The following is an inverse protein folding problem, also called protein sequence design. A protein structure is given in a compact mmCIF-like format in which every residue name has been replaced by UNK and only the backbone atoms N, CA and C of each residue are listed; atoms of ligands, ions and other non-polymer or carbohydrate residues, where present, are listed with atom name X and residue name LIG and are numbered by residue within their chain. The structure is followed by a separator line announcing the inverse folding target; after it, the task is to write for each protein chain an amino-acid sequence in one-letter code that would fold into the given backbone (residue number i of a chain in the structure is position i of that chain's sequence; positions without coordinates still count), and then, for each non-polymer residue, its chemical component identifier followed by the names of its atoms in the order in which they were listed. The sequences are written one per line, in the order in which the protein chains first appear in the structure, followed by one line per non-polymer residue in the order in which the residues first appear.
data_IF_047110160771
#
_entry.id   IF_047110160771
#
_cell.length_a   1.000
_cell.length_b   1.000
_cell.length_c   1.000
_cell.angle_alpha   90.00
_cell.angle_beta   90.00
_cell.angle_gamma   90.00
#
_symmetry.space_group_name_H-M   'P 1'
#
loop_
_entity.id
_entity.type
_entity.pdbx_description
1 polymer ?
#
# COMPACT_ATOMS: atom_id res chain seq x y z
N UNK A 1 -3.98 0.02 1.35
CA UNK A 1 -5.25 0.00 1.78
C UNK A 1 -6.22 -0.67 0.38
N UNK A 2 -6.31 -0.46 -0.46
CA UNK A 2 -6.99 -1.27 -2.06
C UNK A 2 -6.96 -2.92 -1.49
N UNK A 3 -5.90 -3.46 -1.30
CA UNK A 3 -5.61 -5.08 -0.97
C UNK A 3 -6.91 -5.14 0.10
N UNK A 4 -7.10 -4.50 1.20
CA UNK A 4 -7.30 -4.71 2.45
C UNK A 4 -9.54 -4.17 2.07
N UNK A 5 -9.43 -3.52 1.56
CA UNK A 5 -11.00 -3.17 1.12
C UNK A 5 -11.40 -4.56 -0.17
N UNK A 6 -10.87 -5.15 -0.58
CA UNK A 6 -11.11 -6.32 -1.08
C UNK A 6 -11.23 -7.61 -0.55
N UNK A 7 -10.92 -7.69 0.65
CA UNK A 7 -11.23 -8.72 1.71
C UNK A 7 -12.83 -8.60 2.11
N UNK A 8 -13.41 -9.69 1.13
CA UNK A 8 -14.71 -9.92 1.36
C UNK A 8 -15.90 -9.43 0.50
N UNK A 9 -15.19 -8.58 -0.57
CA UNK A 9 -15.86 -8.59 -1.89
C UNK A 9 -16.14 -10.04 -2.60
N UNK A 10 -17.14 -10.43 -3.47
CA UNK A 10 -17.46 -10.99 -3.79
C UNK A 10 -16.34 -11.27 -5.32
N UNK A 11 -15.82 -12.64 -5.40
CA UNK A 11 -15.57 -12.76 -6.87
C UNK A 11 -16.49 -12.71 -7.80
N UNK A 12 -15.53 -12.45 -9.06
CA UNK A 12 -15.60 -12.45 -10.40
C UNK A 12 -16.99 -13.55 -10.82
N UNK A 13 -16.59 -15.12 -10.75
CA UNK A 13 -17.45 -15.52 -10.43
C UNK A 13 -18.87 -15.94 -10.14
N UNK A 14 -18.72 -15.72 -8.56
CA UNK A 14 -19.59 -15.49 -7.97
C UNK A 14 -20.91 -13.98 -8.56
N UNK A 15 -20.13 -13.17 -8.56
CA UNK A 15 -21.29 -11.82 -8.89
C UNK A 15 -21.36 -12.10 -10.58
N UNK A 16 -20.98 -12.84 -11.57
CA UNK A 16 -21.37 -13.30 -12.43
C UNK A 16 -22.68 -14.41 -12.05
N UNK A 17 -22.54 -15.56 -11.44
CA UNK A 17 -23.41 -16.39 -10.73
C UNK A 17 -24.96 -15.42 -10.64
N UNK A 18 -24.73 -14.39 -9.22
CA UNK A 18 -25.87 -13.67 -9.01
C UNK A 18 -26.42 -13.30 -10.10
N UNK A 19 -25.68 -12.23 -10.98
CA UNK A 19 -26.20 -11.43 -11.99
C UNK A 19 -26.79 -12.00 -12.85
N UNK A 20 -26.56 -13.14 -13.52
CA UNK A 20 -27.07 -14.27 -14.46
C UNK A 20 -28.61 -14.53 -14.01
N UNK A 21 -28.75 -14.78 -12.77
CA UNK A 21 -29.53 -15.59 -11.83
C UNK A 21 -30.72 -14.44 -11.52
N UNK A 22 -29.99 -13.17 -11.81
CA UNK A 22 -31.22 -11.41 -11.13
C UNK A 22 -31.51 -12.22 -9.83
N UNK A 23 -30.75 -12.60 -8.69
CA UNK A 23 -30.61 -12.73 -7.30
C UNK A 23 -30.91 -11.52 -6.69
N UNK A 24 -30.59 -10.32 -6.93
CA UNK A 24 -30.68 -9.29 -6.37
C UNK A 24 -29.86 -8.34 -7.43
N UNK A 25 -30.38 -7.08 -7.28
CA UNK A 25 -30.71 -5.68 -7.59
C UNK A 25 -29.32 -5.27 -8.51
N UNK A 26 -29.17 -4.67 -9.42
CA UNK A 26 -27.59 -4.75 -10.20
C UNK A 26 -27.01 -3.37 -9.31
N UNK A 27 -27.57 -2.69 -8.37
CA UNK A 27 -26.81 -1.59 -7.29
C UNK A 27 -26.09 -2.66 -6.21
N UNK A 28 -26.65 -3.21 -5.99
CA UNK A 28 -26.19 -4.34 -4.20
C UNK A 28 -25.00 -5.08 -5.02
N UNK A 29 -25.21 -5.76 -5.88
CA UNK A 29 -24.68 -6.29 -6.50
C UNK A 29 -22.98 -5.51 -7.26
N UNK A 30 -23.32 -4.24 -7.27
CA UNK A 30 -22.26 -3.66 -7.67
C UNK A 30 -21.37 -3.38 -5.78
N UNK A 31 -22.38 -3.15 -4.88
CA UNK A 31 -21.47 -2.89 -3.66
C UNK A 31 -20.91 -3.82 -3.02
N UNK A 32 -21.33 -4.93 -3.58
CA UNK A 32 -20.67 -6.25 -2.95
C UNK A 32 -19.35 -6.51 -3.89
N UNK A 33 -19.71 -6.01 -4.82
CA UNK A 33 -17.94 -6.30 -5.45
C UNK A 33 -17.10 -4.95 -5.13
N UNK A 34 -17.02 -3.91 -5.02
CA UNK A 34 -16.21 -3.22 -4.43
C UNK A 34 -15.84 -2.78 -2.85
N UNK A 35 -17.08 -2.89 -2.29
CA UNK A 35 -16.66 -2.99 -0.20
C UNK A 35 -16.68 -4.57 0.41
N UNK A 36 -15.72 -4.32 0.57
CA UNK A 36 -15.45 -5.62 1.63
C UNK A 36 -16.14 -5.57 3.16
N UNK A 37 -15.38 -6.32 3.88
CA UNK A 37 -16.05 -6.25 5.06
C UNK A 37 -15.00 -6.00 6.21
N UNK A 38 -13.87 -4.82 5.59
CA UNK A 38 -12.99 -3.95 5.89
C UNK A 38 -13.65 -2.50 6.17
N UNK A 39 -13.49 -1.81 7.11
CA UNK A 39 -13.65 -0.24 6.86
C UNK A 39 -12.01 -0.02 6.88
N UNK A 40 -11.78 0.88 6.01
CA UNK A 40 -10.05 1.35 6.25
C UNK A 40 -10.16 2.74 6.33
N UNK A 41 -9.28 3.26 7.06
CA UNK A 41 -8.30 4.88 7.21
C UNK A 41 -7.31 4.74 7.04
N UNK A 42 -6.87 5.67 5.96
CA UNK A 42 -5.12 6.06 5.17
C UNK A 42 -5.02 6.97 6.06
N UNK A 43 -3.98 6.96 6.77
CA UNK A 43 -3.36 8.31 7.21
C UNK A 43 -2.16 8.70 6.45
N UNK A 44 -1.99 9.84 6.33
CA UNK A 44 -0.65 10.35 5.52
C UNK A 44 -0.36 11.86 6.06
N UNK A 45 0.58 11.95 6.37
CA UNK A 45 1.27 12.79 6.95
C UNK A 45 1.51 14.25 6.40
N UNK A 46 1.73 14.26 4.70
CA UNK A 46 2.11 14.81 3.96
C UNK A 46 0.84 15.36 3.60
N UNK A 47 0.73 16.69 2.62
CA UNK A 47 -0.65 17.43 2.00
C UNK A 47 -1.36 16.28 1.15
N UNK A 48 -0.83 15.44 0.53
CA UNK A 48 -1.67 14.32 -0.47
C UNK A 48 -0.79 12.66 -0.70
N UNK A 49 -1.98 11.88 -1.00
CA UNK A 49 -1.70 10.47 -0.55
C UNK A 49 -0.95 10.18 -2.07
N UNK A 50 0.00 9.65 -2.19
CA UNK A 50 0.82 9.26 -3.24
C UNK A 50 1.37 9.96 -4.49
N UNK A 51 2.21 10.85 -3.61
CA UNK A 51 3.29 12.21 -3.96
C UNK A 51 3.99 11.34 -5.51
N UNK A 52 4.52 10.20 -5.01
CA UNK A 52 5.65 9.83 -5.25
C UNK A 52 5.43 8.63 -6.61
N UNK A 53 4.00 8.72 -7.14
CA UNK A 53 3.43 7.98 -8.20
C UNK A 53 3.34 9.14 -9.09
N UNK A 54 3.70 8.04 -10.01
CA UNK A 54 3.38 9.32 -11.63
C UNK A 54 2.02 10.06 -11.93
N UNK A 55 1.40 10.63 -12.24
CA UNK A 55 0.17 10.75 -12.66
C UNK A 55 -0.59 10.25 -13.02
N UNK A 56 -0.09 9.43 -14.25
CA UNK A 56 -1.02 8.62 -14.96
C UNK A 56 -1.62 7.75 -14.04
N UNK A 57 -0.60 6.95 -13.03
CA UNK A 57 -1.17 6.22 -12.82
C UNK A 57 -1.93 6.43 -11.11
N UNK A 58 -1.59 7.54 -10.54
CA UNK A 58 -2.15 8.22 -9.34
C UNK A 58 -3.42 8.83 -9.48
N UNK A 59 -4.21 9.27 -10.62
CA UNK A 59 -5.42 9.13 -11.06
C UNK A 59 -6.37 7.96 -10.90
N UNK A 60 -5.75 6.76 -11.23
CA UNK A 60 -6.80 5.69 -10.89
C UNK A 60 -6.51 5.22 -10.15
N UNK A 61 -5.41 5.12 -8.89
CA UNK A 61 -5.43 4.68 -7.60
C UNK A 61 -6.11 5.19 -6.88
N UNK A 62 -6.25 6.97 -6.88
CA UNK A 62 -7.47 7.79 -6.21
C UNK A 62 -8.74 7.33 -6.48
N UNK A 63 -9.14 7.25 -7.65
CA UNK A 63 -10.74 6.73 -8.41
C UNK A 63 -10.85 5.38 -7.36
N UNK A 64 -10.07 4.45 -7.71
CA UNK A 64 -10.39 3.06 -6.78
C UNK A 64 -10.31 3.16 -5.28
N UNK A 65 -9.72 4.53 -4.32
CA UNK A 65 -9.82 4.60 -3.39
C UNK A 65 -11.12 5.27 -2.88
N UNK A 66 -12.12 5.95 -3.52
CA UNK A 66 -12.95 6.37 -3.34
C UNK A 66 -14.39 5.41 -4.04
N UNK A 67 -13.86 4.67 -4.80
CA UNK A 67 -14.92 3.70 -5.02
C UNK A 67 -15.11 2.46 -4.21
N UNK A 68 -14.29 2.23 -3.15
CA UNK A 68 -13.79 1.17 -2.06
C UNK A 68 -14.23 1.92 -0.91
N UNK A 69 -14.49 3.26 -1.19
CA UNK A 69 -14.88 3.49 0.50
C UNK A 69 -13.64 3.88 1.42
N UNK A 70 -12.71 3.89 0.91
CA UNK A 70 -11.71 4.30 2.02
C UNK A 70 -11.71 6.00 2.41
N UNK A 71 -12.00 6.08 3.58
CA UNK A 71 -11.56 6.98 4.19
C UNK A 71 -9.74 7.48 4.64
N UNK A 72 -9.75 8.72 3.85
CA UNK A 72 -8.23 9.78 4.11
C UNK A 72 -7.75 10.14 5.08
N UNK A 73 -6.97 10.72 5.58
CA UNK A 73 -6.82 11.79 6.10
C UNK A 73 -5.01 12.22 5.89
N UNK A 74 -5.22 13.29 5.41
CA UNK A 74 -3.61 13.96 4.70
C UNK A 74 -3.31 15.32 5.82
N UNK A 75 -2.13 15.59 5.91
CA UNK A 75 -1.50 16.26 6.83
C UNK A 75 -1.71 15.83 8.34
N UNK A 76 -1.73 14.73 8.18
CA UNK A 76 -2.33 13.79 9.81
C UNK A 76 -0.90 13.26 10.03
N UNK A 77 -0.31 12.94 11.47
CA UNK A 77 0.95 12.61 11.35
C UNK A 77 0.76 11.48 12.89
N UNK A 78 0.21 10.29 12.27
CA UNK A 78 0.42 9.50 13.72
C UNK A 78 1.50 9.66 14.81
N UNK A 79 1.17 9.35 15.92
CA UNK A 79 2.01 9.95 17.04
C UNK A 79 2.70 8.48 17.78
N UNK A 80 1.27 7.73 18.30
CA UNK A 80 1.65 6.35 18.65
C UNK A 80 0.17 5.10 18.77
N UNK A 81 0.45 4.09 18.59
CA UNK A 81 -0.61 3.20 19.16
C UNK A 81 -1.13 2.69 20.15
N UNK A 82 -2.23 2.90 20.07
CA UNK A 82 -2.80 2.59 21.61
C UNK A 82 -3.65 1.21 21.48
N UNK A 83 -4.21 0.59 22.70
CA UNK A 83 -5.03 -0.39 22.72
C UNK A 83 -5.93 -0.04 21.77
N UNK A 84 -6.94 1.19 21.83
CA UNK A 84 -8.16 1.59 20.89
C UNK A 84 -7.94 1.80 19.40
N UNK A 85 -6.69 2.29 18.86
CA UNK A 85 -5.99 2.43 17.63
C UNK A 85 -4.95 3.02 17.67
N UNK A 86 -5.01 4.47 17.22
CA UNK A 86 -3.96 4.88 16.69
C UNK A 86 -4.38 6.81 17.42
N UNK A 87 -3.47 7.66 17.84
CA UNK A 87 -3.51 8.83 18.50
C UNK A 87 -2.87 9.70 17.12
N UNK A 88 -3.38 10.61 16.08
CA UNK A 88 -2.77 10.95 15.38
C UNK A 88 -2.65 13.14 15.88
N UNK A 89 -1.86 13.14 15.42
CA UNK A 89 -1.85 14.74 15.41
C UNK A 89 -1.99 15.34 14.02
N UNK A 90 -2.92 16.28 13.76
CA UNK A 90 -3.55 17.26 12.82
C UNK A 90 -3.08 18.54 13.24
N UNK A 91 -2.30 19.02 13.25
CA UNK A 91 -2.62 20.53 13.67
C UNK A 91 -2.93 20.89 14.99
N UNK A 92 -4.15 21.66 15.14
CA UNK A 92 -4.30 22.24 16.80
C UNK A 92 -5.02 21.47 16.99
N UNK A 93 -4.94 19.92 16.56
CA UNK A 93 -6.13 19.02 18.01
C UNK A 93 -5.10 17.83 17.78
N UNK A 94 -4.77 17.37 18.81
CA UNK A 94 -4.78 15.90 18.83
C UNK A 94 -6.12 14.74 19.25
N UNK A 95 -6.11 14.16 18.00
CA UNK A 95 -7.33 13.28 17.70
C UNK A 95 -6.54 11.32 18.08
N UNK A 96 -7.90 10.56 18.48
CA UNK A 96 -7.96 9.04 18.27
C UNK A 96 -8.78 8.24 17.51
N UNK A 97 -7.83 8.05 16.02
CA UNK A 97 -8.69 7.39 15.19
C UNK A 97 -8.30 5.75 15.75
N UNK A 98 -10.07 5.52 15.94
CA UNK A 98 -9.97 3.72 16.09
C UNK A 98 -10.26 2.84 15.23
N UNK A 99 -9.44 1.56 15.51
CA UNK A 99 -9.34 1.00 14.91
C UNK A 99 -8.58 -0.48 15.39
N UNK A 100 -8.99 -1.55 14.59
CA UNK A 100 -9.10 -3.10 15.62
C UNK A 100 -7.65 -3.68 14.79
N UNK A 101 -6.90 -2.83 13.93
CA UNK A 101 -6.11 -3.42 13.08
C UNK A 101 -4.81 -2.25 12.81
N UNK A 102 -3.74 -2.31 12.25
CA UNK A 102 -3.00 -0.81 12.36
C UNK A 102 -1.75 -1.59 11.60
N UNK A 103 -1.85 -1.00 10.51
CA UNK A 103 -0.99 -1.21 8.97
C UNK A 103 0.21 0.03 9.05
N UNK A 104 1.40 -0.52 9.47
CA UNK A 104 2.43 -0.09 9.36
C UNK A 104 3.19 0.37 7.67
N UNK A 105 2.81 1.25 6.89
CA UNK A 105 3.47 1.37 5.70
C UNK A 105 4.46 2.97 5.86
N UNK A 106 5.21 2.89 7.00
CA UNK A 106 5.69 3.81 7.00
C UNK A 106 7.34 3.95 5.92
N UNK A 107 7.19 2.98 5.00
CA UNK A 107 8.65 2.97 3.98
C UNK A 107 9.49 1.39 4.69
N UNK A 108 10.63 1.16 3.53
CA UNK A 108 11.76 0.19 4.01
C UNK A 108 13.00 0.38 4.58
N UNK A 109 13.87 -0.29 4.74
CA UNK A 109 15.04 -0.16 4.66
C UNK A 109 15.78 -1.40 3.99
N UNK A 110 17.27 -1.18 3.50
CA UNK A 110 17.73 -1.99 2.54
C UNK A 110 18.17 -3.11 3.63
N UNK A 111 18.01 -4.43 2.97
CA UNK A 111 18.12 -5.51 3.85
C UNK A 111 19.17 -6.47 2.74
N UNK A 112 20.55 -6.48 3.51
CA UNK A 112 21.30 -7.15 2.73
C UNK A 112 22.67 -7.84 3.89
N UNK A 113 21.77 -9.17 4.06
CA UNK A 113 22.48 -9.80 5.01
C UNK A 113 24.05 -10.83 4.58
N UNK A 114 23.70 -10.94 3.14
CA UNK A 114 24.32 -11.51 2.53
C UNK A 114 26.28 -10.88 2.37
N UNK A 115 25.90 -9.63 2.61
CA UNK A 115 27.27 -8.66 1.89
C UNK A 115 28.43 -8.98 2.64
N UNK A 116 28.21 -9.42 3.82
CA UNK A 116 29.10 -9.52 5.04
C UNK A 116 29.78 -11.13 4.53
N UNK A 117 28.95 -11.95 4.55
CA UNK A 117 29.40 -13.17 4.31
C UNK A 117 30.35 -13.41 3.11
N UNK A 118 30.08 -12.67 2.06
CA UNK A 118 30.51 -12.07 0.44
C UNK A 118 32.17 -12.04 1.08
N UNK A 119 32.18 -10.62 1.46
CA UNK A 119 33.29 -10.24 1.95
C UNK A 119 34.42 -11.38 3.22
N UNK A 120 33.82 -11.93 3.76
CA UNK A 120 34.99 -12.64 4.56
C UNK A 120 35.33 -13.90 3.92
N UNK A 121 34.53 -14.50 2.29
CA UNK A 121 35.23 -15.50 1.49
C UNK A 121 35.35 -15.06 0.59
N UNK A 122 36.28 -13.45 0.96
CA UNK A 122 36.69 -12.91 -0.52
C UNK A 122 35.96 -13.01 -1.97
N UNK A 123 34.86 -13.32 -1.86
CA UNK A 123 33.97 -13.58 -3.33
C UNK A 123 33.82 -12.27 -3.99
N UNK A 124 34.13 -12.04 -5.17
CA UNK A 124 33.88 -11.18 -5.76
C UNK A 124 32.51 -10.58 -5.58
N UNK A 125 31.70 -9.66 -5.77
CA UNK A 125 30.36 -8.98 -5.58
C UNK A 125 29.90 -7.94 -5.85
N UNK A 126 28.85 -7.48 -6.24
CA UNK A 126 28.03 -6.10 -6.80
C UNK A 126 26.89 -6.21 -5.81
N UNK A 127 26.62 -5.58 -5.07
CA UNK A 127 24.88 -5.14 -4.68
C UNK A 127 24.31 -4.15 -5.43
N UNK A 128 23.19 -4.58 -5.78
CA UNK A 128 22.30 -3.60 -6.67
C UNK A 128 21.11 -3.60 -5.95
N UNK A 129 19.86 -2.64 -6.16
CA UNK A 129 18.80 -2.43 -6.24
C UNK A 129 18.43 -1.57 -4.59
N UNK A 130 17.28 -2.45 -4.19
CA UNK A 130 16.57 -2.25 -2.42
C UNK A 130 17.86 -2.55 -1.52
N UNK A 131 18.66 -3.58 -1.85
CA UNK A 131 19.60 -4.19 -1.04
C UNK A 131 20.98 -3.08 -0.70
N UNK A 132 21.19 -2.00 -1.50
CA UNK A 132 21.72 -1.31 -1.60
C UNK A 132 21.53 -0.15 -1.09
N UNK A 133 20.29 0.26 -1.28
CA UNK A 133 19.86 1.56 -1.70
C UNK A 133 17.93 1.40 -2.20
N UNK A 134 17.25 1.55 -0.41
CA UNK A 134 15.46 1.69 -1.35
C UNK A 134 15.39 2.62 -2.15
N UNK A 135 14.60 2.17 -3.72
CA UNK A 135 14.23 3.01 -4.82
C UNK A 135 12.88 2.55 -4.87
N UNK A 136 12.82 3.02 -6.55
CA UNK A 136 11.65 2.44 -6.99
C UNK A 136 12.06 1.18 -7.68
N UNK A 137 10.95 0.23 -8.17
CA UNK A 137 11.73 -0.40 -9.36
C UNK A 137 12.05 -0.30 -10.39
N UNK A 138 12.41 1.13 -11.22
CA UNK A 138 13.05 1.87 -11.89
C UNK A 138 14.60 1.78 -11.58
N UNK A 139 14.99 2.03 -10.35
CA UNK A 139 16.02 2.31 -10.07
C UNK A 139 17.14 0.90 -10.17
N UNK A 140 16.04 -0.17 -9.15
CA UNK A 140 16.39 -1.87 -9.48
C UNK A 140 17.16 -2.16 -10.89
N UNK A 141 15.84 -2.13 -11.36
CA UNK A 141 16.05 -2.48 -13.11
C UNK A 141 17.03 -2.15 -13.29
N UNK A 142 17.17 -0.85 -13.57
CA UNK A 142 18.35 -0.01 -14.07
C UNK A 142 20.00 -0.46 -13.54
N UNK A 143 20.07 -0.33 -12.22
CA UNK A 143 20.84 -0.69 -11.42
C UNK A 143 21.49 -2.28 -12.17
N UNK A 144 20.60 -3.27 -11.76
CA UNK A 144 20.20 -4.66 -12.39
C UNK A 144 21.45 -4.98 -13.85
N UNK A 145 21.03 -4.04 -14.61
CA UNK A 145 21.42 -3.64 -16.08
C UNK A 145 22.58 -3.07 -16.16
N UNK A 146 22.79 -2.45 -15.70
CA UNK A 146 24.17 -1.55 -15.33
C UNK A 146 25.31 -2.66 -14.92
N UNK A 147 25.06 -3.34 -13.95
CA UNK A 147 25.74 -4.58 -13.42
C UNK A 147 25.90 -5.67 -13.70
N UNK A 148 25.14 -6.10 -14.81
CA UNK A 148 25.20 -6.84 -15.45
C UNK A 148 26.05 -6.31 -17.06
N UNK A 149 26.06 -5.38 -17.23
CA UNK A 149 26.62 -4.74 -18.42
C UNK A 149 28.07 -4.69 -18.14
N UNK A 150 28.42 -4.35 -16.93
CA UNK A 150 30.00 -4.05 -16.84
C UNK A 150 30.80 -5.48 -16.42
N UNK A 151 30.28 -6.78 -16.22
CA UNK A 151 30.49 -7.87 -16.17
C UNK A 151 31.11 -8.78 -17.94
#
# INVERSE_FOLDING_TARGET
ALFLTEKGTLSGDALKFLMVNKAEDPQFLYDLAVKGTKSVVLIEMLGAIGRDIGMTTRWTLMQDLARTGVMTHVRTKALEITPRGVRVDQGETKKEIQADSIVLAAGSKPHNPLETLLKEKKTPYRVVGDAQKIGLAFNAVHEGFAAGKAV
#
